data_IF_648992545332
#
_entry.id   IF_648992545332
#
_cell.length_a   1.000
_cell.length_b   1.000
_cell.length_c   1.000
_cell.angle_alpha   90.00
_cell.angle_beta   90.00
_cell.angle_gamma   90.00
#
_symmetry.space_group_name_H-M   'P 1'
#
loop_
_entity.id
_entity.type
_entity.pdbx_description
1 polymer ?
#
# COMPACT_ATOMS: atom_id res chain seq x y z
N UNK A 1 -2.54 11.69 -24.46
CA UNK A 1 -2.95 12.09 -23.46
C UNK A 1 -2.43 11.98 -22.12
N UNK A 2 -2.30 13.13 -21.57
CA UNK A 2 -1.32 13.57 -20.53
C UNK A 2 -2.07 12.13 -19.08
N UNK A 3 -0.76 11.55 -18.32
CA UNK A 3 -0.94 10.93 -17.32
C UNK A 3 -1.57 11.34 -15.99
N UNK A 4 -2.57 11.11 -15.24
CA UNK A 4 -3.12 11.51 -14.33
C UNK A 4 -2.80 10.80 -12.64
N UNK A 5 -1.64 11.67 -11.88
CA UNK A 5 -1.32 11.29 -10.80
C UNK A 5 -2.61 11.53 -9.46
N UNK A 6 -3.40 10.20 -9.42
CA UNK A 6 -4.24 10.71 -7.80
C UNK A 6 -4.09 10.29 -6.75
N UNK A 7 -4.05 11.36 -5.98
CA UNK A 7 -3.33 11.40 -4.96
C UNK A 7 -4.93 10.76 -3.52
N UNK A 8 -4.21 9.92 -2.67
CA UNK A 8 -4.82 9.51 -1.23
C UNK A 8 -4.31 10.57 -0.59
N UNK A 9 -5.43 11.98 -0.57
CA UNK A 9 -3.92 12.84 0.62
C UNK A 9 -4.44 12.50 2.10
N UNK A 10 -5.41 11.69 2.91
CA UNK A 10 -5.88 11.06 3.94
C UNK A 10 -4.94 10.25 4.63
N UNK A 11 -3.94 9.23 3.46
CA UNK A 11 -3.07 8.80 3.74
C UNK A 11 -1.58 8.85 3.64
N UNK A 12 -1.59 9.76 2.50
CA UNK A 12 -0.36 10.29 1.88
C UNK A 12 -0.01 11.71 2.49
N UNK A 13 -0.10 12.36 3.13
CA UNK A 13 0.35 13.98 3.47
C UNK A 13 1.48 14.17 2.99
N UNK A 14 2.68 13.43 2.72
CA UNK A 14 4.51 13.70 2.34
C UNK A 14 4.20 13.69 0.85
N UNK A 15 3.90 14.61 -0.42
CA UNK A 15 4.16 14.64 -1.50
C UNK A 15 5.62 15.15 -2.33
N UNK A 16 6.50 14.18 -2.54
CA UNK A 16 7.64 14.99 -3.47
C UNK A 16 7.22 15.11 -4.62
N UNK A 17 6.81 16.45 -4.79
CA UNK A 17 6.28 17.29 -5.57
C UNK A 17 7.03 17.10 -6.67
N UNK A 18 8.98 17.99 -6.45
CA UNK A 18 9.73 17.74 -7.00
C UNK A 18 10.22 16.23 -8.08
N UNK A 19 9.29 15.06 -7.87
CA UNK A 19 9.69 13.99 -8.11
C UNK A 19 8.36 13.75 -9.51
N UNK A 20 7.71 14.65 -9.29
CA UNK A 20 6.69 14.34 -10.10
C UNK A 20 6.77 15.18 -12.01
N UNK A 21 7.06 13.98 -12.93
CA UNK A 21 7.09 14.67 -13.73
C UNK A 21 6.60 15.57 -14.23
N UNK A 22 6.81 16.58 -15.48
CA UNK A 22 6.17 17.49 -15.38
C UNK A 22 5.01 17.83 -16.85
N UNK A 23 4.89 16.00 -17.27
CA UNK A 23 3.96 15.72 -18.19
C UNK A 23 2.56 15.05 -17.50
N UNK A 24 2.25 15.12 -16.19
CA UNK A 24 1.44 14.61 -15.21
C UNK A 24 0.67 15.57 -14.57
N UNK A 25 -0.53 15.08 -14.81
CA UNK A 25 -2.08 16.16 -13.89
C UNK A 25 -1.87 15.71 -12.60
N UNK A 26 -2.12 16.11 -11.87
CA UNK A 26 -2.18 15.36 -10.24
C UNK A 26 -3.79 16.09 -9.69
N UNK A 27 -4.38 15.29 -9.58
CA UNK A 27 -5.48 15.21 -8.53
C UNK A 27 -6.06 14.50 -7.25
N UNK A 28 -5.45 15.35 -6.23
CA UNK A 28 -5.68 15.46 -4.75
C UNK A 28 -7.18 15.04 -4.17
N UNK A 29 -7.52 14.21 -3.52
CA UNK A 29 -8.54 13.54 -3.10
C UNK A 29 -8.35 14.15 -0.98
N UNK A 30 -9.04 14.85 -0.73
CA UNK A 30 -8.88 15.01 0.48
C UNK A 30 -10.20 14.29 1.35
N UNK A 31 -10.37 13.90 2.33
CA UNK A 31 -11.34 13.68 3.51
C UNK A 31 -11.79 14.80 4.02
N UNK A 32 -12.91 14.44 4.35
CA UNK A 32 -14.38 15.70 4.88
C UNK A 32 -13.67 16.41 5.96
N UNK A 33 -13.02 15.44 7.26
CA UNK A 33 -12.89 16.03 7.96
C UNK A 33 -11.62 16.87 7.90
N UNK A 34 -10.72 16.70 6.53
CA UNK A 34 -9.60 17.53 6.66
C UNK A 34 -9.53 18.63 6.27
N UNK A 35 -8.94 19.70 7.35
CA UNK A 35 -8.91 21.34 6.88
C UNK A 35 -8.34 21.85 5.86
N UNK A 36 -7.23 21.41 5.88
CA UNK A 36 -6.02 22.13 5.17
C UNK A 36 -4.42 21.27 5.03
N UNK A 37 -4.27 21.57 3.82
CA UNK A 37 -2.50 20.99 3.42
C UNK A 37 -1.66 22.14 4.29
N UNK A 38 0.18 21.62 4.67
CA UNK A 38 0.38 22.53 5.10
C UNK A 38 0.88 23.64 4.10
N UNK A 39 1.50 25.13 4.47
CA UNK A 39 1.84 25.72 3.71
C UNK A 39 2.55 25.10 2.85
N UNK A 40 3.83 24.79 3.33
CA UNK A 40 4.96 24.37 2.31
C UNK A 40 4.84 23.65 1.37
N UNK A 41 3.29 22.11 1.64
CA UNK A 41 3.47 21.53 0.79
C UNK A 41 2.54 22.63 -0.51
N UNK A 42 1.37 23.56 0.32
CA UNK A 42 0.90 24.09 -0.94
C UNK A 42 1.84 24.81 -1.69
N UNK A 43 2.72 26.00 -1.30
CA UNK A 43 3.50 26.93 -2.04
C UNK A 43 4.94 25.90 -2.76
N UNK A 44 4.50 24.79 -2.39
CA UNK A 44 5.62 23.52 -3.89
C UNK A 44 4.73 23.18 -4.93
N UNK A 45 3.20 23.04 -4.63
CA UNK A 45 1.95 22.35 -5.78
C UNK A 45 1.79 23.75 -6.28
N UNK A 46 1.68 25.17 -5.87
CA UNK A 46 1.14 26.04 -6.31
C UNK A 46 2.35 26.63 -7.70
N UNK A 47 3.46 26.72 -8.04
CA UNK A 47 4.06 26.98 -9.76
C UNK A 47 3.58 25.77 -10.56
N UNK A 48 3.11 24.59 -9.76
CA UNK A 48 2.45 23.53 -11.13
C UNK A 48 0.88 23.87 -11.68
N UNK A 49 0.44 24.84 -11.32
CA UNK A 49 -0.57 25.72 -11.49
C UNK A 49 -1.80 24.57 -12.07
N UNK A 50 -2.44 24.96 -13.36
CA UNK A 50 -3.66 24.34 -13.88
C UNK A 50 -3.16 22.55 -13.56
N UNK A 51 -1.76 22.00 -13.51
CA UNK A 51 -1.72 20.36 -13.43
C UNK A 51 -2.67 19.84 -12.00
N UNK A 52 -2.65 21.15 -11.19
CA UNK A 52 -2.96 20.66 -9.91
C UNK A 52 -4.28 20.64 -9.44
N UNK A 53 -5.25 19.76 -9.04
CA UNK A 53 -6.80 19.90 -8.58
C UNK A 53 -6.97 19.65 -7.23
N UNK A 54 -7.56 19.96 -6.87
CA UNK A 54 -8.01 19.81 -5.62
C UNK A 54 -9.39 18.59 -5.54
N UNK A 55 -9.62 17.69 -4.93
CA UNK A 55 -11.03 16.88 -4.77
C UNK A 55 -11.41 17.60 -3.16
N UNK A 56 -12.16 18.18 -2.56
CA UNK A 56 -12.79 17.70 -1.56
C UNK A 56 -13.71 16.79 -1.50
N UNK A 57 -13.50 15.64 -0.98
CA UNK A 57 -14.89 14.56 -0.42
C UNK A 57 -16.35 15.09 0.31
N UNK A 58 -17.47 14.72 -0.42
CA UNK A 58 -18.31 15.25 1.03
C UNK A 58 -18.57 14.22 1.81
N UNK A 59 -19.14 14.20 3.15
CA UNK A 59 -19.41 13.47 3.91
C UNK A 59 -18.09 12.70 4.58
N UNK A 60 -18.98 12.16 6.14
CA UNK A 60 -17.83 11.23 6.76
C UNK A 60 -18.42 9.98 6.66
N UNK A 61 -17.47 9.10 5.94
CA UNK A 61 -17.59 7.42 5.99
C UNK A 61 -16.75 6.34 5.53
N UNK A 62 -17.04 5.21 5.87
CA UNK A 62 -15.89 4.10 5.77
C UNK A 62 -15.55 4.31 4.25
N UNK A 63 -13.92 4.52 4.12
CA UNK A 63 -14.13 4.14 2.34
C UNK A 63 -14.30 5.31 1.70
N UNK A 64 -14.86 6.89 2.09
CA UNK A 64 -15.80 7.89 1.34
C UNK A 64 -14.70 8.73 0.03
N UNK A 65 -13.52 8.19 0.65
CA UNK A 65 -12.19 9.09 -0.21
C UNK A 65 -11.97 7.95 -1.47
N UNK A 66 -11.76 6.35 -0.81
CA UNK A 66 -11.75 5.41 -2.33
C UNK A 66 -12.76 5.32 -2.75
N UNK A 67 -14.17 6.06 -2.89
CA UNK A 67 -15.27 6.01 -4.02
C UNK A 67 -15.46 6.96 -4.60
N UNK A 68 -14.90 8.35 -3.98
CA UNK A 68 -14.87 9.50 -4.98
C UNK A 68 -13.67 9.57 -6.07
N UNK A 69 -12.43 9.16 -5.27
CA UNK A 69 -11.62 8.72 -6.12
C UNK A 69 -12.05 7.57 -7.52
N UNK A 70 -12.26 6.53 -6.96
CA UNK A 70 -12.57 5.81 -8.20
C UNK A 70 -13.86 6.54 -9.38
N UNK A 71 -14.38 7.03 -8.34
CA UNK A 71 -15.65 7.48 -9.32
C UNK A 71 -14.94 8.54 -10.22
N UNK A 72 -14.40 9.06 -9.84
CA UNK A 72 -12.99 10.36 -10.48
C UNK A 72 -12.62 9.42 -11.48
N UNK A 73 -11.98 8.61 -11.34
CA UNK A 73 -10.87 7.79 -12.33
C UNK A 73 -12.26 7.19 -13.55
N UNK A 74 -13.31 6.67 -13.28
CA UNK A 74 -14.16 6.18 -13.87
C UNK A 74 -14.53 7.79 -14.94
N UNK A 75 -15.15 8.65 -14.46
CA UNK A 75 -15.38 9.76 -15.15
C UNK A 75 -14.45 10.49 -16.16
N UNK A 76 -12.86 10.47 -15.81
CA UNK A 76 -11.74 10.71 -16.46
C UNK A 76 -11.30 9.68 -18.13
N UNK A 77 -11.82 8.47 -17.46
CA UNK A 77 -11.37 7.21 -18.47
C UNK A 77 -12.29 7.18 -19.08
N UNK A 78 -13.62 7.64 -19.40
CA UNK A 78 -15.33 7.69 -20.22
C UNK A 78 -14.59 8.51 -20.99
N UNK A 79 -14.06 10.13 -20.43
CA UNK A 79 -14.28 10.94 -21.06
C UNK A 79 -12.65 10.76 -22.15
N UNK A 80 -11.95 9.76 -21.96
CA UNK A 80 -10.70 9.71 -22.62
C UNK A 80 -9.82 11.13 -22.25
N UNK A 81 -9.91 11.48 -21.09
CA UNK A 81 -9.00 12.33 -20.94
C UNK A 81 -7.37 11.73 -19.93
N UNK A 82 -7.35 10.68 -19.92
CA UNK A 82 -6.18 10.39 -19.08
C UNK A 82 -5.69 8.97 -20.16
N UNK A 83 -4.22 9.20 -20.22
CA UNK A 83 -3.87 8.17 -21.07
C UNK A 83 -3.52 7.06 -20.12
N UNK A 84 -2.83 7.57 -18.70
CA UNK A 84 -2.24 6.20 -17.54
C UNK A 84 -3.26 6.89 -16.28
N UNK A 85 -3.45 5.96 -15.46
CA UNK A 85 -3.51 6.41 -14.22
C UNK A 85 -2.92 5.73 -12.89
N UNK A 86 -2.25 7.02 -12.33
CA UNK A 86 -1.16 6.29 -11.06
C UNK A 86 -2.07 6.63 -9.52
N UNK A 87 -2.32 5.55 -8.74
CA UNK A 87 -2.56 5.90 -7.99
C UNK A 87 -1.40 6.38 -6.24
N UNK A 88 -1.51 7.29 -5.77
CA UNK A 88 -0.18 7.32 -4.31
C UNK A 88 -1.13 7.65 -3.43
N UNK A 89 -1.01 5.93 -3.08
CA UNK A 89 -1.54 5.35 -1.66
C UNK A 89 -0.58 4.20 -1.15
N UNK A 90 -0.88 4.69 -0.21
CA UNK A 90 -0.50 3.08 1.41
C UNK A 90 -1.50 1.75 1.17
N UNK A 91 -2.49 2.34 1.11
CA UNK A 91 -3.89 1.39 0.68
C UNK A 91 -3.87 0.15 -0.33
N UNK A 92 -3.63 -1.00 0.21
CA UNK A 92 -3.72 -2.23 -1.03
C UNK A 92 -4.92 -2.25 -1.40
N UNK A 93 -6.12 -1.60 -0.54
CA UNK A 93 -7.52 -1.66 -1.10
C UNK A 93 -8.11 -1.17 -2.60
N UNK A 94 -7.21 -0.22 -2.97
CA UNK A 94 -7.14 -0.03 -4.40
C UNK A 94 -6.92 -1.21 -5.44
N UNK A 95 -6.07 -2.35 -4.88
CA UNK A 95 -5.08 -3.06 -5.83
C UNK A 95 -6.27 -3.82 -6.23
N UNK A 96 -7.52 -4.69 -6.36
CA UNK A 96 -8.90 -4.69 -7.59
C UNK A 96 -9.16 -3.64 -8.18
N UNK A 97 -9.23 -2.23 -8.05
CA UNK A 97 -9.43 -1.28 -8.83
C UNK A 97 -8.27 -1.31 -9.83
N UNK A 98 -7.14 -1.29 -9.14
CA UNK A 98 -6.36 -1.07 -10.34
C UNK A 98 -6.22 -2.48 -11.38
N UNK A 99 -6.29 -3.74 -10.88
CA UNK A 99 -6.40 -4.80 -11.99
C UNK A 99 -8.11 -5.07 -12.55
N UNK A 100 -8.81 -3.97 -12.25
CA UNK A 100 -9.96 -3.94 -13.18
C UNK A 100 -9.89 -2.77 -14.11
N UNK A 101 -8.83 -2.23 -14.07
CA UNK A 101 -8.89 -0.92 -14.87
C UNK A 101 -7.70 -1.30 -16.13
N UNK A 102 -6.47 -2.31 -15.77
CA UNK A 102 -5.89 -2.45 -16.63
C UNK A 102 -6.26 -3.49 -17.35
N UNK A 103 -7.61 -4.49 -16.47
CA UNK A 103 -8.03 -5.49 -17.91
C UNK A 103 -8.76 -4.74 -18.54
N UNK A 104 -9.14 -3.50 -18.38
CA UNK A 104 -9.87 -2.84 -19.77
C UNK A 104 -8.48 -2.41 -20.69
N UNK A 105 -7.62 -2.71 -20.29
CA UNK A 105 -6.34 -2.78 -21.71
C UNK A 105 -5.82 -0.89 -21.14
N UNK A 106 -5.91 -0.24 -19.67
CA UNK A 106 -5.75 1.43 -19.50
C UNK A 106 -4.90 0.95 -18.69
N UNK A 107 -3.01 1.65 -18.76
CA UNK A 107 -2.29 1.54 -17.73
C UNK A 107 -2.95 2.38 -16.33
N UNK A 108 -2.51 1.44 -15.57
CA UNK A 108 -2.73 1.58 -14.25
C UNK A 108 -2.01 1.27 -13.20
N UNK A 109 -1.60 2.25 -12.00
CA UNK A 109 -0.97 1.36 -11.39
C UNK A 109 -0.91 1.91 -10.02
N UNK A 110 -0.57 1.87 -8.52
CA UNK A 110 -0.27 1.84 -7.13
C UNK A 110 0.78 1.89 -6.74
N UNK A 111 1.03 3.18 -6.37
CA UNK A 111 2.55 3.50 -5.76
C UNK A 111 2.06 4.00 -4.30
N UNK A 112 2.87 3.87 -3.75
CA UNK A 112 2.94 4.15 -2.13
C UNK A 112 3.65 5.48 -1.91
N UNK A 113 4.59 5.74 -2.47
CA UNK A 113 5.77 7.25 -2.96
C UNK A 113 5.99 7.77 -4.43
N UNK A 114 6.11 9.16 -4.46
CA UNK A 114 5.92 9.55 -6.16
C UNK A 114 7.75 9.07 -6.39
N UNK A 115 8.40 8.79 -5.43
CA UNK A 115 9.81 8.31 -6.30
C UNK A 115 9.67 6.88 -6.71
N UNK A 116 8.58 6.25 -6.99
CA UNK A 116 8.23 5.11 -7.93
C UNK A 116 7.36 5.19 -9.31
N UNK A 117 7.51 7.03 -9.72
CA UNK A 117 6.91 7.12 -10.84
C UNK A 117 7.55 6.73 -11.93
N UNK A 118 8.82 7.11 -11.44
CA UNK A 118 10.18 6.47 -12.66
C UNK A 118 10.73 4.63 -12.86
N UNK A 119 9.42 4.32 -12.21
CA UNK A 119 9.73 2.77 -12.82
C UNK A 119 9.21 2.89 -13.76
N UNK A 120 9.95 1.61 -14.95
CA UNK A 120 9.10 1.80 -16.05
C UNK A 120 8.01 1.46 -16.67
N UNK A 121 7.07 1.84 -17.53
CA UNK A 121 5.57 1.52 -18.21
C UNK A 121 5.41 -0.46 -18.02
N UNK A 122 4.81 -0.49 -17.10
CA UNK A 122 4.09 -1.73 -16.35
C UNK A 122 3.19 -2.13 -18.00
N UNK A 123 3.86 -2.71 -18.68
CA UNK A 123 3.25 -3.34 -19.91
C UNK A 123 1.75 -4.20 -19.31
N UNK A 124 0.66 -4.60 -19.92
CA UNK A 124 -0.80 -4.85 -18.75
C UNK A 124 0.01 -6.47 -18.76
N UNK A 125 -0.25 -6.64 -17.53
CA UNK A 125 0.10 -7.83 -16.63
C UNK A 125 -1.29 -8.62 -16.77
N UNK A 126 -1.66 -9.23 -17.83
CA UNK A 126 -2.46 -10.38 -18.24
C UNK A 126 -1.89 -11.85 -16.96
N UNK A 127 -2.02 -11.69 -15.92
CA UNK A 127 -1.60 -12.76 -14.88
C UNK A 127 -2.53 -14.06 -15.56
N UNK A 128 -2.13 -15.33 -16.15
CA UNK A 128 -2.53 -16.13 -16.06
C UNK A 128 -1.04 -16.97 -15.35
N UNK A 129 -0.89 -17.56 -14.68
CA UNK A 129 0.43 -18.44 -13.54
C UNK A 129 1.08 -19.02 -14.18
N UNK A 130 2.51 -18.63 -13.65
CA UNK A 130 3.62 -19.41 -13.59
C UNK A 130 4.62 -19.65 -14.95
N UNK A 131 5.97 -19.94 -14.69
CA UNK A 131 6.92 -19.75 -13.24
C UNK A 131 7.88 -18.86 -13.62
N UNK A 132 7.99 -18.35 -12.18
CA UNK A 132 9.22 -17.33 -12.26
C UNK A 132 10.38 -17.85 -11.41
N UNK A 133 12.00 -17.67 -12.50
CA UNK A 133 13.39 -18.02 -12.34
C UNK A 133 13.82 -17.22 -10.89
N UNK A 134 15.00 -17.76 -10.13
CA UNK A 134 15.23 -17.19 -8.54
C UNK A 134 16.07 -16.28 -8.98
N UNK A 135 16.70 -15.65 -8.04
CA UNK A 135 17.54 -15.02 -7.23
C UNK A 135 17.42 -13.50 -7.35
N UNK A 136 17.67 -12.20 -6.17
CA UNK A 136 18.50 -12.70 -5.66
C UNK A 136 17.58 -12.90 -3.96
N UNK A 137 18.85 -13.29 -2.73
CA UNK A 137 18.67 -14.17 -1.85
C UNK A 137 18.18 -13.13 -0.45
N UNK A 138 17.14 -13.48 0.61
CA UNK A 138 17.23 -13.05 1.78
C UNK A 138 16.75 -14.69 2.40
N UNK A 139 17.62 -14.82 2.86
CA UNK A 139 18.03 -16.49 3.48
C UNK A 139 16.49 -16.79 3.93
N UNK A 140 15.99 -18.20 3.58
CA UNK A 140 14.90 -18.41 3.66
C UNK A 140 15.33 -18.96 5.23
N UNK A 141 14.36 -18.54 6.43
CA UNK A 141 14.81 -18.69 7.84
C UNK A 141 13.99 -19.72 8.10
N UNK A 142 14.40 -20.97 8.16
CA UNK A 142 13.61 -22.45 8.18
C UNK A 142 12.70 -22.17 9.31
N UNK A 143 12.95 -21.35 10.51
CA UNK A 143 12.59 -21.39 11.75
C UNK A 143 11.30 -20.33 11.67
N UNK A 144 11.49 -19.78 10.66
CA UNK A 144 10.21 -18.33 10.22
C UNK A 144 9.15 -19.13 9.84
N UNK A 145 9.44 -20.33 8.29
CA UNK A 145 8.17 -21.29 7.82
C UNK A 145 7.41 -22.14 8.80
N UNK A 146 8.32 -22.59 9.89
CA UNK A 146 8.13 -23.56 10.78
C UNK A 146 6.90 -22.71 11.63
N UNK A 147 7.17 -21.90 12.20
CA UNK A 147 6.39 -20.70 12.93
C UNK A 147 4.84 -20.47 12.46
N UNK A 148 5.38 -19.86 10.90
CA UNK A 148 4.24 -19.48 10.21
C UNK A 148 2.96 -21.04 9.59
N UNK A 149 3.59 -22.09 9.57
CA UNK A 149 3.34 -23.40 9.38
C UNK A 149 2.28 -23.54 10.72
N UNK A 150 2.54 -23.48 12.13
CA UNK A 150 2.45 -24.00 13.30
C UNK A 150 1.25 -22.61 13.12
N UNK A 151 1.43 -21.15 13.63
CA UNK A 151 0.54 -20.41 13.62
C UNK A 151 -0.69 -20.43 12.36
N UNK A 152 -0.39 -20.82 11.81
CA UNK A 152 -1.55 -20.72 10.53
C UNK A 152 -3.00 -22.33 10.72
N UNK A 153 -2.10 -23.46 11.40
CA UNK A 153 -2.96 -24.80 12.03
C UNK A 153 -3.58 -24.41 13.31
N UNK A 154 -3.03 -23.50 14.21
CA UNK A 154 -3.94 -22.58 15.22
C UNK A 154 -4.97 -22.08 15.07
N UNK A 155 -5.93 -22.51 15.78
CA UNK A 155 -7.49 -21.68 15.83
C UNK A 155 -7.10 -20.43 15.74
N UNK A 156 -7.87 -19.54 15.33
CA UNK A 156 -7.95 -17.73 15.45
C UNK A 156 -7.90 -17.36 16.85
N UNK A 157 -8.85 -18.01 17.43
CA UNK A 157 -9.38 -17.59 18.74
C UNK A 157 -8.16 -17.40 19.92
N UNK A 158 -7.25 -18.74 19.67
CA UNK A 158 -5.77 -18.87 20.27
C UNK A 158 -4.81 -18.29 20.00
N UNK A 159 -4.74 -17.40 19.05
CA UNK A 159 -3.60 -16.68 18.37
C UNK A 159 -2.76 -15.94 19.69
N UNK A 160 -1.64 -15.71 19.59
CA UNK A 160 -1.28 -14.51 21.10
C UNK A 160 -1.75 -13.20 20.32
N UNK A 161 -2.41 -12.40 21.17
CA UNK A 161 -2.68 -11.17 21.01
C UNK A 161 -1.67 -10.04 21.31
N UNK A 162 -0.89 -10.25 21.82
CA UNK A 162 0.20 -9.42 22.62
C UNK A 162 1.69 -9.53 22.25
N UNK A 163 2.70 -8.63 21.82
CA UNK A 163 3.65 -9.31 21.21
C UNK A 163 4.48 -10.05 22.15
N UNK A 164 4.58 -9.76 23.38
CA UNK A 164 4.82 -10.17 24.87
C UNK A 164 4.51 -11.94 24.78
N UNK A 165 3.12 -12.25 24.49
CA UNK A 165 2.61 -13.08 24.51
C UNK A 165 2.88 -14.15 23.23
N UNK A 166 2.98 -13.59 22.12
CA UNK A 166 3.87 -13.92 20.98
C UNK A 166 5.19 -14.83 20.83
N UNK A 167 5.83 -13.64 21.35
CA UNK A 167 7.27 -14.01 21.55
C UNK A 167 7.48 -15.54 22.62
N UNK A 168 6.74 -15.37 23.55
CA UNK A 168 6.67 -16.66 24.36
C UNK A 168 6.26 -17.98 23.52
N UNK A 169 5.25 -17.88 23.13
CA UNK A 169 4.67 -19.08 22.38
C UNK A 169 5.52 -19.26 21.24
N UNK A 170 6.29 -18.56 20.40
CA UNK A 170 6.97 -18.98 19.40
C UNK A 170 8.50 -19.58 19.89
N UNK A 171 8.81 -19.01 20.88
CA UNK A 171 9.72 -19.70 22.10
C UNK A 171 9.40 -21.20 22.36
N UNK A 172 8.31 -21.36 22.82
CA UNK A 172 7.72 -22.47 23.10
C UNK A 172 7.54 -23.81 21.69
N UNK A 173 6.88 -23.09 20.66
CA UNK A 173 6.83 -23.74 19.38
C UNK A 173 8.25 -24.45 18.74
N UNK A 174 9.23 -23.86 19.19
CA UNK A 174 10.84 -24.41 18.94
C UNK A 174 11.36 -24.84 19.98
N UNK A 175 10.84 -25.22 21.16
CA UNK A 175 11.24 -26.34 22.01
C UNK A 175 12.20 -25.48 23.17
N UNK A 176 12.05 -23.83 23.43
CA UNK A 176 12.69 -22.88 24.01
C UNK A 176 14.63 -23.69 24.10
N UNK A 177 14.98 -23.81 23.02
CA UNK A 177 15.86 -23.59 22.95
C UNK A 177 17.07 -22.69 21.94
N UNK A 178 15.68 -21.42 21.65
CA UNK A 178 16.38 -20.51 20.89
C UNK A 178 17.15 -19.61 21.60
N UNK A 179 18.32 -18.75 21.54
CA UNK A 179 18.73 -17.38 22.26
C UNK A 179 17.87 -16.40 22.06
N UNK A 180 17.60 -15.98 22.82
CA UNK A 180 16.56 -14.57 23.09
C UNK A 180 16.77 -13.80 21.47
N UNK A 181 18.25 -13.03 21.23
CA UNK A 181 18.63 -12.51 20.37
C UNK A 181 17.92 -13.44 18.85
N UNK A 182 18.06 -14.71 18.68
CA UNK A 182 17.63 -15.19 17.69
C UNK A 182 16.18 -15.32 17.81
N UNK A 183 15.49 -15.27 18.58
CA UNK A 183 13.94 -14.99 18.88
C UNK A 183 13.31 -13.48 18.47
N UNK A 184 13.84 -12.52 19.00
CA UNK A 184 13.62 -11.55 18.66
C UNK A 184 13.63 -10.73 17.22
N UNK A 185 15.08 -10.88 16.84
CA UNK A 185 15.27 -11.09 15.41
C UNK A 185 14.14 -12.02 14.58
N UNK A 186 13.92 -12.62 15.09
CA UNK A 186 12.52 -13.27 13.77
C UNK A 186 11.11 -13.07 14.25
N UNK A 187 11.03 -12.99 15.65
CA UNK A 187 9.69 -11.91 15.56
C UNK A 187 9.72 -10.47 14.77
N UNK A 188 10.75 -9.70 14.69
CA UNK A 188 10.79 -8.95 13.85
C UNK A 188 11.05 -9.11 12.41
N UNK A 189 11.83 -10.21 11.83
CA UNK A 189 11.71 -10.63 10.29
C UNK A 189 9.54 -11.14 10.49
N UNK A 190 8.87 -11.43 11.15
CA UNK A 190 7.50 -12.03 10.90
C UNK A 190 6.94 -10.53 10.65
N UNK A 191 7.46 -9.02 11.48
CA UNK A 191 6.64 -8.06 11.32
C UNK A 191 6.81 -7.28 10.08
N UNK A 192 8.37 -7.36 10.09
CA UNK A 192 9.07 -6.84 8.30
C UNK A 192 8.58 -7.38 7.20
N UNK A 193 8.07 -8.56 7.23
CA UNK A 193 7.37 -9.48 5.95
C UNK A 193 5.57 -9.46 6.11
N UNK A 194 5.23 -8.46 6.64
CA UNK A 194 3.93 -8.57 7.06
C UNK A 194 3.45 -9.71 7.91
N UNK A 195 3.80 -10.79 7.68
CA UNK A 195 2.45 -11.80 8.64
C UNK A 195 2.59 -11.81 10.01
N UNK A 196 2.46 -10.44 10.30
CA UNK A 196 1.98 -10.28 11.58
C UNK A 196 2.46 -8.37 11.95
N UNK A 197 1.20 -7.91 12.11
CA UNK A 197 1.27 -6.50 12.50
C UNK A 197 0.56 -5.87 13.77
N UNK A 198 0.92 -5.10 14.59
CA UNK A 198 0.62 -4.29 15.83
C UNK A 198 -0.29 -3.11 16.25
N UNK A 199 -1.56 -3.31 16.26
CA UNK A 199 -2.42 -1.97 16.76
C UNK A 199 -3.05 -1.54 17.92
N UNK A 200 -3.24 -0.69 18.38
CA UNK A 200 -3.78 -1.20 20.04
C UNK A 200 -3.10 -2.04 21.15
N UNK A 201 -1.88 -2.57 20.93
CA UNK A 201 -1.02 -3.52 21.67
C UNK A 201 -1.52 -4.98 21.23
N UNK A 202 -2.53 -5.06 20.62
CA UNK A 202 -2.82 -6.29 20.06
C UNK A 202 -2.28 -6.79 18.19
N UNK A 203 -1.92 -8.31 18.23
CA UNK A 203 -1.01 -8.58 17.82
C UNK A 203 -2.24 -9.25 16.52
N UNK A 204 -2.16 -9.01 15.19
CA UNK A 204 -2.73 -9.66 13.72
C UNK A 204 -2.20 -10.23 13.30
N UNK A 205 -2.73 -11.44 12.80
CA UNK A 205 -1.94 -11.99 11.69
C UNK A 205 -2.55 -12.28 9.95
N UNK A 206 -1.70 -12.07 9.09
CA UNK A 206 -2.06 -11.95 7.67
C UNK A 206 -2.16 -13.31 6.93
N UNK A 207 -1.85 -14.58 7.62
CA UNK A 207 -1.59 -15.78 7.21
C UNK A 207 -2.33 -17.05 7.35
#
# INVERSE_FOLDING_TARGET
>A
MQPLLLVDFENVQAIDVELVPPDYRIAIFCGANQKSASLDLTSRLQPLGSRVQWHRVSGSGKNALDFHLAFHMGRVLERKEAGEFVILAKDTGYDPLVKHISSLGVPCRRIAAVGELHGSPVAPVVQAPKPLPKGASVPANPELERVKAILAKTQKNKRPRKRSTLTKHVSAMLGNKLPEAKLTALIDSMFKRKLVSEANNVVSYHF
#
